data_IF_345091679039
#
_entry.id   IF_345091679039
#
_cell.length_a   1.000
_cell.length_b   1.000
_cell.length_c   1.000
_cell.angle_alpha   90.00
_cell.angle_beta   90.00
_cell.angle_gamma   90.00
#
_symmetry.space_group_name_H-M   'P 1'
#
loop_
_entity.id
_entity.type
_entity.pdbx_description
1 polymer ?
#
# COMPACT_ATOMS: atom_id res chain seq x y z
N UNK A 1 10.95 16.54 -0.31
CA UNK A 1 9.97 16.03 -1.46
C UNK A 1 9.79 15.28 -1.39
N UNK A 2 9.47 14.14 -0.43
CA UNK A 2 9.20 12.90 0.18
C UNK A 2 7.54 12.73 0.51
N UNK A 3 7.17 14.14 1.16
CA UNK A 3 6.11 14.01 1.71
C UNK A 3 5.10 14.65 0.42
N UNK A 4 5.18 15.09 -0.43
CA UNK A 4 4.46 15.99 -1.66
C UNK A 4 4.42 15.00 -2.78
N UNK A 5 5.46 14.11 -2.43
CA UNK A 5 5.70 12.64 -3.57
C UNK A 5 4.77 11.52 -3.08
N UNK A 6 4.87 11.43 -1.79
CA UNK A 6 3.66 10.39 -1.16
C UNK A 6 2.14 10.50 -1.17
N UNK A 7 1.83 11.63 -1.20
CA UNK A 7 0.96 12.57 -0.65
C UNK A 7 -0.05 12.47 -2.03
N UNK A 8 0.91 12.43 -3.71
CA UNK A 8 0.05 12.64 -4.44
C UNK A 8 0.37 10.93 -5.32
N UNK A 9 0.71 10.29 -4.73
CA UNK A 9 0.77 9.09 -4.85
C UNK A 9 -0.52 8.10 -4.62
N UNK A 10 -0.89 8.74 -3.04
CA UNK A 10 -1.84 8.50 -2.34
C UNK A 10 -3.27 8.58 -3.05
N UNK A 11 -3.08 10.16 -3.61
CA UNK A 11 -4.14 10.78 -4.27
C UNK A 11 -4.95 9.92 -5.69
N UNK A 12 -3.53 9.63 -6.17
CA UNK A 12 -3.65 8.75 -7.63
C UNK A 12 -3.95 7.12 -7.48
N UNK A 13 -3.44 6.26 -6.65
CA UNK A 13 -4.16 4.90 -6.10
C UNK A 13 -5.35 5.60 -5.74
N UNK A 14 -6.23 6.06 -4.93
CA UNK A 14 -7.45 6.78 -4.95
C UNK A 14 -8.09 6.79 -6.05
N UNK A 15 -7.77 7.58 -6.96
CA UNK A 15 -8.52 7.94 -7.87
C UNK A 15 -8.33 6.30 -9.00
N UNK A 16 -7.62 5.68 -9.10
CA UNK A 16 -7.85 4.25 -9.26
C UNK A 16 -8.26 2.88 -8.71
N UNK A 17 -9.13 3.71 -7.48
CA UNK A 17 -9.70 2.25 -6.19
C UNK A 17 -9.16 1.77 -5.93
N UNK A 18 -7.24 2.10 -5.19
CA UNK A 18 -6.60 1.30 -4.90
C UNK A 18 -6.24 1.57 -3.42
N UNK A 19 -6.89 2.73 -2.92
CA UNK A 19 -6.89 3.70 -1.75
C UNK A 19 -5.96 3.08 -0.21
N UNK A 20 -5.65 3.37 0.32
CA UNK A 20 -5.13 2.61 1.44
C UNK A 20 -3.99 1.42 1.61
N UNK A 21 -3.53 1.67 0.03
CA UNK A 21 -2.39 0.45 -0.15
C UNK A 21 -0.99 1.06 -0.07
N UNK A 22 -0.77 2.18 0.22
CA UNK A 22 0.63 2.70 0.65
C UNK A 22 0.26 3.53 2.04
N UNK A 23 1.40 3.02 2.82
CA UNK A 23 1.61 3.72 3.70
C UNK A 23 2.98 4.75 4.09
N UNK A 24 3.32 5.46 4.58
CA UNK A 24 4.71 6.14 5.29
C UNK A 24 4.98 6.36 6.63
N UNK A 25 5.58 6.18 7.26
CA UNK A 25 5.84 5.87 8.29
C UNK A 25 7.47 6.34 8.64
N UNK A 26 8.00 7.45 9.46
CA UNK A 26 9.12 7.60 9.96
C UNK A 26 9.62 6.84 10.75
N UNK A 27 10.79 5.91 10.95
CA UNK A 27 11.23 5.01 11.61
C UNK A 27 12.79 5.04 11.78
N UNK A 28 13.43 5.23 12.94
CA UNK A 28 14.93 5.20 13.12
C UNK A 28 15.53 4.05 13.72
N UNK A 29 16.53 3.41 13.39
CA UNK A 29 17.25 2.50 13.72
C UNK A 29 17.05 2.04 15.18
N UNK A 30 16.80 3.04 16.10
CA UNK A 30 16.41 3.11 18.02
C UNK A 30 15.09 2.13 17.64
N UNK A 31 14.13 2.45 17.14
CA UNK A 31 12.76 2.52 17.22
C UNK A 31 12.68 0.68 16.44
N UNK A 32 13.27 -0.82 16.80
CA UNK A 32 12.89 -1.59 16.24
C UNK A 32 11.26 -2.25 16.24
N UNK A 33 10.65 -2.30 17.32
CA UNK A 33 9.46 -2.26 17.97
C UNK A 33 8.32 -1.55 17.33
N UNK A 34 8.28 -0.16 16.78
CA UNK A 34 7.64 0.53 16.01
C UNK A 34 7.41 -0.52 14.46
N UNK A 35 8.87 -0.37 14.21
CA UNK A 35 8.69 -1.07 12.58
C UNK A 35 7.83 -2.39 12.71
N UNK A 36 8.22 -3.47 13.74
CA UNK A 36 7.64 -4.60 13.88
C UNK A 36 6.12 -4.36 13.96
N UNK A 37 5.45 -3.27 14.71
CA UNK A 37 3.86 -3.04 15.00
C UNK A 37 3.35 -2.45 13.73
N UNK A 38 4.23 -1.89 12.67
CA UNK A 38 3.82 -0.94 11.73
C UNK A 38 3.87 -1.75 10.72
N UNK A 39 4.98 -2.52 10.18
CA UNK A 39 4.65 -3.55 9.53
C UNK A 39 3.36 -4.75 9.30
N UNK A 40 3.57 -5.02 10.46
CA UNK A 40 2.22 -5.75 11.67
C UNK A 40 1.17 -5.62 10.95
N UNK A 41 0.79 -4.35 11.20
CA UNK A 41 -0.75 -4.10 11.24
C UNK A 41 -0.89 -3.33 9.78
N UNK A 42 0.18 -3.26 8.90
CA UNK A 42 0.16 -2.75 7.63
C UNK A 42 -0.12 -3.71 6.75
N UNK A 43 0.49 -4.98 7.24
CA UNK A 43 0.51 -6.50 6.08
C UNK A 43 -1.18 -6.90 6.92
N UNK A 44 -1.48 -6.76 7.60
CA UNK A 44 -2.86 -7.73 8.30
C UNK A 44 -3.99 -6.62 7.74
N UNK A 45 -3.90 -5.20 7.63
CA UNK A 45 -4.65 -4.38 6.36
C UNK A 45 -4.91 -4.56 5.19
N UNK A 46 -3.47 -4.95 4.49
CA UNK A 46 -3.62 -5.56 3.39
C UNK A 46 -4.13 -6.91 2.86
N UNK A 47 -4.08 -8.11 3.82
CA UNK A 47 -4.69 -9.31 3.71
C UNK A 47 -6.31 -8.53 3.69
N UNK A 48 -6.54 -8.09 4.52
CA UNK A 48 -8.26 -7.93 5.14
C UNK A 48 -8.85 -7.28 3.80
N UNK A 49 -8.48 -6.55 2.62
CA UNK A 49 -8.16 -5.73 1.76
C UNK A 49 -9.00 -6.17 0.44
N UNK A 50 -7.64 -7.78 0.36
CA UNK A 50 -7.74 -8.73 -0.13
C UNK A 50 -6.82 -8.40 -1.52
N UNK A 51 -6.65 -9.52 -2.89
CA UNK A 51 -5.49 -9.03 -3.52
C UNK A 51 -5.79 -7.81 -4.74
N UNK A 52 -5.00 -7.39 -5.23
CA UNK A 52 -4.98 -6.01 -6.44
C UNK A 52 -6.02 -6.51 -6.82
N UNK A 53 -6.97 -5.49 -7.07
CA UNK A 53 -7.89 -5.67 -8.60
C UNK A 53 -7.43 -5.70 -9.99
N UNK A 54 -6.01 -4.89 -9.86
CA UNK A 54 -5.19 -5.11 -11.46
C UNK A 54 -4.93 -6.35 -11.60
N UNK A 55 -5.14 -7.41 -10.73
CA UNK A 55 -4.42 -8.90 -10.90
C UNK A 55 -5.34 -9.61 -11.98
N UNK A 56 -6.76 -9.42 -11.59
CA UNK A 56 -7.97 -9.86 -12.42
C UNK A 56 -7.72 -9.32 -14.28
N UNK A 57 -7.23 -8.08 -14.03
CA UNK A 57 -7.52 -7.26 -15.45
C UNK A 57 -6.23 -8.35 -16.17
N UNK A 58 -5.11 -7.95 -15.99
CA UNK A 58 -3.98 -8.92 -16.46
C UNK A 58 -4.52 -10.65 -16.71
N UNK A 59 -5.38 -10.76 -15.51
CA UNK A 59 -5.49 -12.47 -16.35
C UNK A 59 -6.83 -12.58 -16.78
N UNK A 60 -7.97 -11.69 -17.19
CA UNK A 60 -8.59 -11.47 -18.17
C UNK A 60 -7.92 -11.39 -19.23
N UNK A 61 -6.71 -10.53 -19.78
CA UNK A 61 -5.87 -9.79 -21.28
C UNK A 61 -5.24 -11.10 -21.33
N UNK A 62 -5.01 -12.48 -20.94
CA UNK A 62 -4.14 -13.32 -20.80
C UNK A 62 -4.56 -14.22 -21.46
N UNK A 63 -6.48 -14.24 -21.44
CA UNK A 63 -7.48 -15.08 -21.64
C UNK A 63 -8.26 -15.34 -22.40
N UNK A 64 -8.18 -13.76 -23.18
CA UNK A 64 -8.33 -13.14 -25.09
C UNK A 64 -7.24 -13.13 -25.66
#
# INVERSE_FOLDING_TARGET
MTLKRIAFVQELLKFMGLEGRLHLEWISSAEAQKYVDVVTKFTEKIRNMGPNPLRAINEMKKAG
#
